data_IF_085705908453
#
_entry.id   IF_085705908453
#
_cell.length_a   1.000
_cell.length_b   1.000
_cell.length_c   1.000
_cell.angle_alpha   90.00
_cell.angle_beta   90.00
_cell.angle_gamma   90.00
#
_symmetry.space_group_name_H-M   'P 1'
#
loop_
_entity.id
_entity.type
_entity.pdbx_description
1 polymer ?
#
# COMPACT_ATOMS: atom_id res chain seq x y z
N UNK A 1 0.08 -21.27 34.27
CA UNK A 1 0.55 -20.10 33.32
C UNK A 1 -0.96 -20.01 32.47
N UNK A 2 -1.39 -19.08 33.13
CA UNK A 2 -3.29 -19.22 32.36
C UNK A 2 -2.77 -18.65 30.99
N UNK A 3 -3.42 -19.12 29.72
CA UNK A 3 -3.65 -18.48 28.80
C UNK A 3 -5.00 -18.02 28.46
N UNK A 4 -5.41 -17.09 28.51
CA UNK A 4 -6.48 -16.18 27.76
C UNK A 4 -6.53 -16.21 26.01
N UNK A 5 -7.12 -16.89 25.65
CA UNK A 5 -7.58 -16.71 24.18
C UNK A 5 -8.90 -16.18 23.86
N UNK A 6 -8.43 -14.60 23.78
CA UNK A 6 -9.14 -13.83 22.89
C UNK A 6 -9.41 -14.21 21.35
N UNK A 7 -10.29 -14.77 21.34
CA UNK A 7 -11.37 -15.24 20.16
C UNK A 7 -11.56 -13.65 19.35
N UNK A 8 -10.77 -12.31 18.82
CA UNK A 8 -11.71 -11.31 18.12
C UNK A 8 -12.63 -11.90 16.83
N UNK A 9 -13.58 -12.60 16.87
CA UNK A 9 -14.79 -12.43 16.49
C UNK A 9 -15.38 -11.54 16.09
N UNK A 10 -15.90 -10.33 15.20
CA UNK A 10 -16.78 -9.40 15.64
C UNK A 10 -16.54 -8.44 16.23
N UNK A 11 -15.08 -7.59 15.46
CA UNK A 11 -14.95 -6.23 16.41
C UNK A 11 -15.56 -5.26 15.27
N UNK A 12 -16.36 -5.32 14.21
CA UNK A 12 -16.70 -4.51 13.83
C UNK A 12 -18.37 -3.98 14.29
N UNK A 13 -18.61 -3.53 15.06
CA UNK A 13 -19.72 -2.29 15.83
C UNK A 13 -18.82 -1.36 15.78
N UNK A 14 -19.49 -0.40 14.63
CA UNK A 14 -19.19 1.09 14.37
C UNK A 14 -20.13 1.59 14.97
N UNK A 15 -19.27 1.96 16.52
CA UNK A 15 -19.93 3.40 17.83
C UNK A 15 -19.41 4.34 17.00
N UNK A 16 -19.84 5.75 16.55
CA UNK A 16 -18.86 6.68 16.30
C UNK A 16 -17.82 7.18 16.60
N UNK A 17 -17.33 7.29 18.08
CA UNK A 17 -16.86 8.21 18.77
C UNK A 17 -15.52 7.40 19.34
N UNK A 18 -15.03 6.61 19.04
CA UNK A 18 -14.15 5.32 19.62
C UNK A 18 -13.51 5.25 18.49
N UNK A 19 -12.04 6.24 18.09
CA UNK A 19 -10.79 6.04 16.84
C UNK A 19 -9.87 5.08 18.05
N UNK A 20 -9.61 3.92 17.54
CA UNK A 20 -8.10 3.39 18.26
C UNK A 20 -6.58 3.87 17.31
N UNK A 21 -5.88 3.83 18.29
CA UNK A 21 -4.39 3.51 17.58
C UNK A 21 -3.65 2.12 18.04
N UNK A 22 -2.78 1.71 17.11
CA UNK A 22 -2.34 0.45 17.26
C UNK A 22 -0.70 0.93 16.47
N UNK A 23 0.57 0.61 17.51
CA UNK A 23 1.66 0.65 17.27
C UNK A 23 2.00 -0.79 16.44
N UNK A 24 2.43 -0.70 15.04
CA UNK A 24 2.92 -1.37 14.02
C UNK A 24 4.53 -1.63 14.73
N UNK A 25 4.54 -3.04 15.47
CA UNK A 25 6.30 -2.98 15.62
C UNK A 25 6.71 -3.75 14.49
N UNK A 26 7.63 -4.36 14.16
CA UNK A 26 8.24 -5.27 13.65
C UNK A 26 8.78 -6.39 14.62
N UNK A 27 8.09 -7.25 13.79
CA UNK A 27 8.42 -8.97 14.65
C UNK A 27 9.72 -8.83 15.10
N UNK A 28 11.11 -9.15 14.64
CA UNK A 28 12.42 -9.19 15.29
C UNK A 28 13.15 -7.49 15.23
N UNK A 29 12.20 -6.66 15.67
CA UNK A 29 12.79 -5.88 16.72
C UNK A 29 13.22 -5.69 18.24
N UNK A 30 14.13 -5.25 18.77
CA UNK A 30 14.14 -5.53 20.37
C UNK A 30 13.09 -4.94 21.11
N UNK A 31 11.98 -4.09 20.52
CA UNK A 31 11.15 -3.91 21.45
C UNK A 31 9.65 -4.60 21.42
N UNK A 32 9.61 -5.80 20.24
CA UNK A 32 9.04 -6.84 19.66
C UNK A 32 9.16 -7.71 20.98
N UNK A 33 7.26 -8.64 21.39
CA UNK A 33 7.54 -9.79 22.09
C UNK A 33 8.43 -10.95 21.74
N UNK A 34 8.14 -11.15 20.10
CA UNK A 34 8.67 -11.78 19.59
C UNK A 34 9.95 -12.25 19.79
N UNK A 35 10.98 -10.77 19.51
CA UNK A 35 12.09 -10.78 19.85
C UNK A 35 13.08 -11.83 20.72
N UNK A 36 13.76 -12.04 19.72
CA UNK A 36 14.79 -13.39 20.37
C UNK A 36 16.56 -12.74 20.22
N UNK A 37 16.95 -12.21 21.61
CA UNK A 37 18.44 -11.99 21.31
C UNK A 37 19.31 -12.82 21.05
N UNK A 38 18.91 -13.79 21.63
CA UNK A 38 19.76 -15.10 21.14
C UNK A 38 19.72 -15.20 19.56
N UNK A 39 19.24 -15.12 18.38
CA UNK A 39 19.13 -15.34 17.40
C UNK A 39 20.03 -14.38 16.24
N UNK A 40 20.83 -15.05 15.84
CA UNK A 40 21.65 -14.35 14.61
C UNK A 40 20.79 -13.81 13.46
N UNK A 41 21.30 -12.52 12.79
CA UNK A 41 20.99 -12.25 11.41
C UNK A 41 20.86 -13.57 10.47
N UNK A 42 21.20 -14.05 10.30
CA UNK A 42 21.04 -15.06 9.40
C UNK A 42 19.52 -15.91 10.63
N UNK A 43 19.68 -16.38 11.26
CA UNK A 43 18.78 -17.50 12.18
C UNK A 43 17.38 -16.31 11.70
N UNK A 44 17.47 -14.78 11.61
CA UNK A 44 16.59 -14.02 11.49
C UNK A 44 15.56 -14.12 10.20
N UNK A 45 16.69 -14.32 9.04
CA UNK A 45 16.42 -14.42 7.85
C UNK A 45 16.02 -15.85 7.28
N UNK A 46 16.41 -17.01 7.88
CA UNK A 46 15.95 -18.01 7.85
C UNK A 46 14.89 -18.47 8.06
N UNK A 47 14.36 -17.31 9.46
CA UNK A 47 12.99 -17.75 9.71
C UNK A 47 12.07 -17.02 9.29
N UNK A 48 12.40 -16.03 8.29
CA UNK A 48 11.39 -15.08 7.68
C UNK A 48 10.71 -15.75 6.42
N UNK A 49 11.97 -16.68 6.00
CA UNK A 49 11.85 -17.33 4.63
C UNK A 49 10.94 -18.52 4.95
N UNK A 50 10.71 -19.44 6.13
CA UNK A 50 10.21 -20.17 6.61
C UNK A 50 8.67 -19.76 7.04
N UNK A 51 8.95 -18.46 7.51
CA UNK A 51 7.51 -18.01 7.83
C UNK A 51 6.31 -17.56 6.57
N UNK A 52 7.65 -17.17 5.60
CA UNK A 52 7.01 -17.24 4.03
C UNK A 52 6.26 -18.16 3.46
N UNK A 53 7.11 -19.09 3.42
CA UNK A 53 6.05 -20.28 3.10
C UNK A 53 5.46 -21.22 3.92
N UNK A 54 5.44 -21.11 5.17
CA UNK A 54 3.73 -21.41 5.79
C UNK A 54 2.73 -20.32 5.42
N UNK A 55 2.83 -18.72 5.42
CA UNK A 55 1.80 -18.41 4.80
C UNK A 55 1.19 -18.47 3.89
N UNK A 56 2.18 -18.76 2.92
CA UNK A 56 1.35 -19.80 1.49
C UNK A 56 0.84 -20.72 1.62
N UNK A 57 1.34 -21.99 2.38
CA UNK A 57 0.45 -23.00 2.48
C UNK A 57 -0.66 -22.71 3.22
N UNK A 58 -0.83 -21.89 3.87
CA UNK A 58 -2.22 -21.35 5.08
C UNK A 58 -2.75 -20.58 4.18
N UNK A 59 -2.90 -20.18 2.79
CA UNK A 59 -3.58 -19.17 1.72
C UNK A 59 -3.80 -20.22 0.50
N UNK A 60 -3.14 -21.63 0.52
CA UNK A 60 -3.09 -22.30 -0.19
C UNK A 60 -4.53 -23.23 0.76
N UNK A 61 -4.23 -23.45 1.83
CA UNK A 61 -5.84 -24.23 2.47
C UNK A 61 -6.93 -23.39 3.06
N UNK A 62 -6.48 -22.00 2.60
CA UNK A 62 -7.76 -21.22 3.23
C UNK A 62 -8.58 -20.30 2.13
N UNK A 63 -8.85 -21.49 1.64
CA UNK A 63 -9.98 -21.45 0.13
C UNK A 63 -11.44 -20.57 0.45
N UNK A 64 -11.49 -20.37 1.91
CA UNK A 64 -12.54 -19.47 2.07
C UNK A 64 -12.24 -17.87 2.74
N UNK A 65 -11.76 -16.97 1.87
CA UNK A 65 -11.89 -15.78 1.65
C UNK A 65 -13.13 -15.29 1.76
N UNK A 66 -13.84 -14.52 2.81
CA UNK A 66 -15.31 -13.99 2.93
C UNK A 66 -15.62 -13.54 1.39
N UNK A 67 -16.60 -13.59 1.05
CA UNK A 67 -16.99 -13.38 -0.10
C UNK A 67 -17.49 -11.45 -0.13
N UNK A 68 -17.35 -11.30 1.28
CA UNK A 68 -17.47 -9.60 1.65
C UNK A 68 -16.22 -8.74 1.70
N UNK A 69 -15.19 -9.82 1.31
CA UNK A 69 -14.02 -8.88 1.15
C UNK A 69 -13.61 -8.48 -0.22
N UNK A 70 -12.70 -7.12 0.01
CA UNK A 70 -12.59 -6.34 -1.55
C UNK A 70 -11.55 -7.61 -2.04
N UNK A 71 -11.63 -8.17 -3.13
CA UNK A 71 -10.81 -8.72 -3.75
C UNK A 71 -9.99 -8.46 -4.69
N UNK A 72 -8.60 -8.43 -5.18
CA UNK A 72 -8.51 -8.37 -6.45
C UNK A 72 -7.54 -9.69 -7.20
N UNK A 73 -6.94 -9.72 -8.17
CA UNK A 73 -6.18 -10.57 -8.80
C UNK A 73 -4.72 -10.24 -8.75
N UNK A 74 -3.75 -10.64 -8.36
CA UNK A 74 -2.54 -10.50 -8.08
C UNK A 74 -1.64 -11.28 -9.19
N UNK A 75 -0.70 -10.83 -9.92
CA UNK A 75 0.40 -11.30 -10.50
C UNK A 75 1.18 -11.40 -10.15
N UNK A 76 1.95 -12.46 -9.88
CA UNK A 76 3.41 -11.82 -9.71
C UNK A 76 4.56 -11.55 -10.83
N UNK A 77 5.32 -10.73 -10.66
CA UNK A 77 6.31 -10.46 -11.58
C UNK A 77 7.55 -9.61 -11.53
N UNK A 78 8.95 -10.18 -11.43
CA UNK A 78 10.36 -9.62 -11.11
C UNK A 78 10.38 -9.74 -9.93
N UNK A 79 10.26 -10.58 -8.85
CA UNK A 79 10.02 -10.14 -7.38
C UNK A 79 8.95 -8.80 -6.65
N UNK A 80 8.19 -8.87 -7.59
CA UNK A 80 6.61 -7.77 -7.21
C UNK A 80 5.72 -8.32 -7.05
N UNK A 81 4.86 -7.83 -6.55
CA UNK A 81 2.92 -8.24 -7.12
C UNK A 81 2.48 -7.79 -7.21
N UNK A 82 2.07 -7.62 -8.79
CA UNK A 82 1.09 -6.20 -9.20
C UNK A 82 -0.47 -6.87 -9.03
N UNK A 83 -1.44 -6.02 -8.52
CA UNK A 83 -2.33 -6.02 -8.30
C UNK A 83 -3.34 -5.07 -9.27
N UNK A 84 -5.18 -5.62 -9.59
CA UNK A 84 -5.64 -4.68 -10.67
C UNK A 84 -6.81 -3.94 -10.06
N UNK A 85 -6.46 -2.84 -9.95
CA UNK A 85 -7.70 -2.24 -9.64
C UNK A 85 -8.70 -1.52 -10.66
N UNK A 86 -9.50 -0.73 -10.52
CA UNK A 86 -10.54 -0.09 -11.10
C UNK A 86 -10.79 1.26 -10.25
N UNK A 87 -10.60 2.50 -11.52
CA UNK A 87 -10.33 4.41 -10.67
C UNK A 87 -10.85 4.57 -11.86
N UNK A 88 -11.48 5.72 -11.59
CA UNK A 88 -12.06 6.92 -12.28
C UNK A 88 -13.54 6.65 -12.95
N UNK A 89 -13.77 7.48 -13.39
CA UNK A 89 -15.71 7.19 -14.08
C UNK A 89 -15.50 7.79 -15.67
N UNK A 90 -16.24 6.74 -16.90
CA UNK A 90 -15.92 5.52 -16.40
C UNK A 90 -15.04 4.54 -15.59
N UNK A 91 -15.24 3.51 -15.00
CA UNK A 91 -14.18 3.06 -14.42
C UNK A 91 -13.51 2.29 -15.31
N UNK A 92 -12.17 2.34 -15.53
CA UNK A 92 -10.64 1.86 -15.67
C UNK A 92 -10.32 1.29 -15.21
N UNK A 93 -9.32 -0.42 -15.46
CA UNK A 93 -8.63 -0.89 -15.03
C UNK A 93 -7.39 -0.86 -15.51
N UNK A 94 -6.29 -0.31 -14.25
CA UNK A 94 -5.09 -0.21 -14.24
C UNK A 94 -4.30 -1.39 -13.53
N UNK A 95 -2.80 -1.52 -13.58
CA UNK A 95 -2.34 -2.74 -12.74
C UNK A 95 -0.89 -1.43 -12.12
N UNK A 96 -1.10 -1.93 -10.82
CA UNK A 96 -0.27 -1.43 -9.95
C UNK A 96 0.37 -2.39 -8.61
N UNK A 97 2.13 -1.91 -8.44
CA UNK A 97 2.56 -2.20 -7.52
C UNK A 97 2.25 -2.60 -5.89
N UNK A 98 1.81 -3.53 -5.93
CA UNK A 98 1.29 -4.08 -4.24
C UNK A 98 2.66 -3.89 -3.41
N UNK A 99 3.32 -2.25 -3.11
CA UNK A 99 4.02 -1.97 -2.69
C UNK A 99 3.58 -2.10 -1.12
N UNK A 100 4.27 -2.58 -0.16
CA UNK A 100 3.86 -2.56 1.73
C UNK A 100 4.65 -1.60 2.44
N UNK A 101 5.75 -1.37 1.64
CA UNK A 101 7.44 -0.66 1.98
C UNK A 101 7.18 1.03 1.71
N UNK A 102 6.14 1.69 0.98
CA UNK A 102 5.78 2.67 1.25
C UNK A 102 4.42 3.21 1.34
N UNK A 103 4.26 4.30 1.33
CA UNK A 103 2.66 5.03 1.80
C UNK A 103 2.13 6.10 1.31
N UNK A 104 2.60 6.26 -0.31
CA UNK A 104 1.99 6.83 -1.61
C UNK A 104 1.39 6.09 -2.86
N UNK A 105 0.41 6.07 -2.25
CA UNK A 105 -0.07 5.25 -3.74
C UNK A 105 -0.47 6.02 -4.97
N UNK A 106 0.06 5.60 -6.42
CA UNK A 106 0.23 6.54 -7.31
C UNK A 106 0.19 5.15 -8.91
N UNK A 107 -0.69 6.66 -9.82
CA UNK A 107 -0.73 5.55 -10.84
C UNK A 107 0.36 6.48 -12.17
N UNK A 108 0.54 5.67 -13.54
CA UNK A 108 1.04 6.45 -14.43
C UNK A 108 -0.30 7.63 -15.14
N UNK A 109 -0.68 8.55 -15.17
CA UNK A 109 -1.43 9.38 -16.39
C UNK A 109 -0.57 9.45 -17.10
N UNK A 110 -1.70 10.14 -18.44
CA UNK A 110 -1.68 10.75 -19.87
C UNK A 110 -1.77 12.71 -19.00
N UNK A 111 -1.41 13.13 -20.22
CA UNK A 111 0.18 12.83 -20.95
C UNK A 111 1.47 12.77 -19.78
N UNK A 112 1.76 11.24 -20.61
CA UNK A 112 3.04 10.92 -19.57
C UNK A 112 5.01 11.61 -20.29
N UNK A 113 5.47 12.10 -19.29
CA UNK A 113 6.93 12.79 -20.56
C UNK A 113 7.88 11.43 -20.54
N UNK A 114 7.99 10.44 -18.81
CA UNK A 114 8.77 9.73 -18.36
C UNK A 114 8.08 8.40 -17.73
N UNK A 115 6.99 8.01 -18.72
CA UNK A 115 6.75 6.59 -18.14
C UNK A 115 7.49 5.25 -18.85
N UNK A 116 7.28 3.88 -17.80
CA UNK A 116 7.87 2.71 -18.30
C UNK A 116 6.75 2.37 -19.35
N UNK A 117 7.28 1.43 -19.94
CA UNK A 117 6.30 0.96 -20.87
C UNK A 117 5.30 -0.25 -20.39
N UNK A 118 4.37 0.24 -20.84
CA UNK A 118 3.48 -1.34 -20.08
C UNK A 118 2.48 -1.26 -20.76
N UNK A 119 1.72 -2.54 -20.71
CA UNK A 119 0.66 -3.28 -21.17
C UNK A 119 -0.85 -2.57 -21.21
N UNK A 120 -1.02 -2.24 -20.25
CA UNK A 120 -2.39 -1.70 -19.93
C UNK A 120 -2.64 0.15 -19.98
N UNK A 121 -3.50 0.60 -20.36
CA UNK A 121 -3.67 1.70 -20.69
C UNK A 121 -3.60 2.72 -19.55
N UNK A 122 -2.57 3.73 -19.77
CA UNK A 122 -2.48 5.05 -18.95
C UNK A 122 -3.49 5.67 -18.71
N UNK A 123 -4.18 6.00 -17.50
CA UNK A 123 -4.96 6.69 -16.71
C UNK A 123 -5.08 8.25 -17.55
N UNK A 124 -6.09 7.82 -18.34
CA UNK A 124 -5.90 9.92 -18.80
C UNK A 124 -7.35 10.34 -17.97
N UNK A 125 -6.67 11.44 -17.40
CA UNK A 125 -7.35 12.25 -16.13
C UNK A 125 -8.54 13.04 -17.19
N UNK A 126 -8.36 13.57 -18.47
CA UNK A 126 -9.17 13.93 -18.69
C UNK A 126 -10.86 13.46 -19.24
N UNK A 127 -10.73 12.30 -19.00
CA UNK A 127 -11.65 10.89 -19.78
C UNK A 127 -12.41 10.54 -17.94
N UNK A 128 -12.21 11.18 -17.09
CA UNK A 128 -12.78 10.83 -16.49
C UNK A 128 -13.69 11.99 -14.89
N UNK A 129 -14.70 11.68 -15.39
CA UNK A 129 -15.77 12.93 -14.98
C UNK A 129 -15.47 13.08 -13.21
N UNK A 130 -14.63 11.85 -12.34
CA UNK A 130 -14.71 12.12 -10.92
C UNK A 130 -13.16 12.78 -10.94
N UNK A 131 -12.33 12.92 -11.46
CA UNK A 131 -11.08 13.25 -11.37
C UNK A 131 -11.21 14.61 -11.11
N UNK A 132 -10.26 15.02 -9.87
CA UNK A 132 -9.72 16.17 -9.43
C UNK A 132 -8.23 16.74 -9.08
N UNK A 133 -7.69 17.95 -9.83
CA UNK A 133 -6.88 18.43 -8.71
C UNK A 133 -7.16 18.91 -7.57
N UNK A 134 -6.16 18.36 -6.70
CA UNK A 134 -5.85 18.69 -5.20
C UNK A 134 -5.43 19.76 -4.38
N UNK A 135 -6.07 20.57 -4.35
CA UNK A 135 -5.67 22.23 -3.91
C UNK A 135 -3.97 21.50 -2.60
N UNK A 136 -3.53 22.56 -2.62
CA UNK A 136 -2.44 22.73 -1.74
C UNK A 136 -2.44 22.19 -0.23
N UNK A 137 -3.05 22.99 0.12
CA UNK A 137 -3.97 23.16 1.70
C UNK A 137 -4.91 21.99 1.89
N UNK A 138 -5.25 21.08 0.91
CA UNK A 138 -5.83 19.25 0.94
C UNK A 138 -5.22 18.82 2.23
N UNK A 139 -5.87 18.09 3.05
CA UNK A 139 -5.51 17.35 4.45
C UNK A 139 -4.70 16.26 3.29
N UNK A 140 -5.09 15.63 2.45
CA UNK A 140 -4.23 14.67 1.49
C UNK A 140 -2.78 15.42 0.71
N UNK A 141 -2.87 16.47 0.51
CA UNK A 141 -2.01 17.28 0.06
C UNK A 141 -0.51 17.53 1.28
N UNK A 142 -0.90 17.72 2.44
CA UNK A 142 -0.32 18.33 3.89
C UNK A 142 0.41 17.12 4.42
N UNK A 143 -0.16 15.77 4.19
CA UNK A 143 0.42 14.53 4.41
C UNK A 143 1.18 13.74 3.66
N UNK A 144 1.73 14.31 2.57
CA UNK A 144 2.52 14.30 1.90
C UNK A 144 3.81 14.70 2.71
N UNK A 145 3.96 15.60 3.20
CA UNK A 145 4.58 16.79 4.60
C UNK A 145 6.45 16.64 3.83
N UNK A 146 7.10 15.62 3.89
CA UNK A 146 8.48 16.56 2.73
C UNK A 146 8.52 16.32 1.74
N UNK A 147 7.55 14.84 1.03
CA UNK A 147 7.61 14.89 -0.25
C UNK A 147 6.29 15.69 -0.87
N UNK A 148 5.54 16.44 -0.58
CA UNK A 148 5.03 17.94 -0.60
C UNK A 148 5.70 18.75 -1.81
N UNK A 149 5.02 19.06 -3.03
CA UNK A 149 5.28 19.69 -3.88
C UNK A 149 4.08 20.92 -3.78
N UNK A 150 3.74 22.28 -4.44
CA UNK A 150 2.93 23.02 -4.47
C UNK A 150 3.54 23.87 -5.48
N UNK A 151 2.49 24.47 -6.87
CA UNK A 151 2.19 24.94 -7.35
C UNK A 151 1.18 25.96 -7.63
N UNK A 152 2.06 27.27 -6.56
CA UNK A 152 1.26 27.78 -5.50
C UNK A 152 0.78 29.03 -6.66
N UNK A 153 0.66 29.33 -7.93
CA UNK A 153 0.11 30.14 -9.14
C UNK A 153 -1.21 28.93 -9.21
N UNK A 154 -1.01 28.12 -9.85
CA UNK A 154 -2.28 27.49 -9.83
C UNK A 154 -3.49 26.82 -8.42
N UNK A 155 -2.87 26.53 -7.69
CA UNK A 155 -3.13 25.96 -6.28
C UNK A 155 -3.38 24.50 -6.47
N UNK A 156 -2.31 23.71 -7.09
CA UNK A 156 -2.48 22.21 -7.05
C UNK A 156 -1.10 21.74 -6.26
N UNK A 157 -1.59 20.86 -5.80
CA UNK A 157 -0.80 19.65 -5.11
C UNK A 157 -0.23 19.03 -5.80
N UNK A 158 1.24 18.94 -5.24
CA UNK A 158 2.65 18.38 -6.45
C UNK A 158 3.10 17.09 -5.28
N UNK A 159 3.77 16.40 -6.04
CA UNK A 159 4.61 15.72 -4.93
C UNK A 159 6.10 15.53 -5.55
N UNK A 160 7.30 14.75 -5.07
CA UNK A 160 8.32 13.71 -5.57
C UNK A 160 8.64 12.72 -4.37
N UNK A 161 8.72 11.46 -4.73
CA UNK A 161 9.06 10.66 -3.87
C UNK A 161 10.23 9.70 -4.34
N UNK A 162 10.58 9.51 -2.92
CA UNK A 162 12.31 8.82 -3.23
C UNK A 162 12.38 7.61 -2.39
N UNK A 163 12.35 6.44 -3.29
CA UNK A 163 12.43 4.77 -2.87
C UNK A 163 13.84 4.75 -2.15
N UNK A 164 13.74 3.60 -1.58
CA UNK A 164 15.39 3.24 -1.04
C UNK A 164 16.14 2.70 -1.84
N UNK A 165 15.90 1.95 -3.39
CA UNK A 165 16.80 1.77 -3.89
C UNK A 165 17.16 3.12 -4.79
N UNK A 166 16.86 4.28 -4.34
CA UNK A 166 17.21 5.47 -5.34
C UNK A 166 16.15 6.24 -6.67
N UNK A 167 15.33 4.99 -6.88
CA UNK A 167 14.87 5.42 -7.85
C UNK A 167 13.26 6.26 -6.98
N UNK A 168 12.63 7.26 -7.91
CA UNK A 168 11.76 8.16 -7.92
C UNK A 168 10.50 8.23 -8.44
N UNK A 169 9.26 8.80 -7.86
CA UNK A 169 8.35 9.08 -8.83
C UNK A 169 7.42 10.56 -8.60
N UNK A 170 7.52 11.21 -9.38
CA UNK A 170 6.69 12.81 -9.46
C UNK A 170 5.24 13.05 -10.11
N UNK A 171 4.44 13.76 -9.46
CA UNK A 171 3.27 13.78 -10.14
C UNK A 171 3.12 15.41 -10.39
N UNK A 172 1.85 15.79 -10.57
CA UNK A 172 1.24 17.29 -10.63
C UNK A 172 2.09 18.39 -11.14
N UNK A 173 3.36 18.16 -12.04
CA UNK A 173 3.18 19.01 -12.80
C UNK A 173 2.35 20.02 -13.76
#
# INVERSE_FOLDING_TARGET
MSLAMIRLQNMIQFDTDIGFSVDLIQRDSPISPFYNPSETYIDRMHNAFHRSISRINHFKTSSSASTKALQSPMVPSGGEYFMEISIGTPKIKVLGNADTGSDLTWIMCKPCKKCFKQKPQLFDPKNSSTYKLLPCESPYCISLMKDKRCDVKRNVCGYKYLYGDGSFSEGNR
#
